data_IF_512606730007
#
_entry.id   IF_512606730007
#
_cell.length_a   1.000
_cell.length_b   1.000
_cell.length_c   1.000
_cell.angle_alpha   90.00
_cell.angle_beta   90.00
_cell.angle_gamma   90.00
#
_symmetry.space_group_name_H-M   'P 1'
#
loop_
_entity.id
_entity.type
_entity.pdbx_description
1 polymer ?
#
# COMPACT_ATOMS: atom_id res chain seq x y z
N UNK A 1 0.43 -28.94 21.37
CA UNK A 1 0.83 -27.84 20.51
C UNK A 1 1.02 -27.91 18.92
N UNK A 2 1.04 -27.43 17.92
CA UNK A 2 1.04 -28.04 16.69
C UNK A 2 2.15 -27.52 16.71
N UNK A 3 3.23 -28.38 16.01
CA UNK A 3 4.84 -28.30 15.75
C UNK A 3 4.68 -27.53 13.79
N UNK A 4 4.88 -26.47 14.05
CA UNK A 4 5.10 -25.88 12.35
C UNK A 4 6.46 -26.31 11.85
N UNK A 5 7.10 -26.82 10.49
CA UNK A 5 8.15 -27.29 9.98
C UNK A 5 8.53 -25.69 10.00
N UNK A 6 9.82 -25.76 10.00
CA UNK A 6 10.13 -24.21 9.61
C UNK A 6 9.79 -23.50 8.07
N UNK A 7 9.49 -25.02 7.27
CA UNK A 7 9.07 -23.78 5.74
C UNK A 7 7.68 -23.59 5.96
N UNK A 8 6.78 -24.09 6.63
CA UNK A 8 5.80 -23.64 6.99
C UNK A 8 5.50 -22.51 7.59
N UNK A 9 6.55 -22.54 8.63
CA UNK A 9 6.67 -21.42 9.47
C UNK A 9 7.00 -19.85 8.37
N UNK A 10 7.58 -20.60 7.13
CA UNK A 10 8.07 -19.21 6.31
C UNK A 10 6.88 -18.72 5.20
N UNK A 11 6.12 -19.74 5.27
CA UNK A 11 5.13 -19.86 4.01
C UNK A 11 4.20 -18.86 4.74
N UNK A 12 3.77 -19.02 5.75
CA UNK A 12 3.02 -18.20 6.93
C UNK A 12 3.56 -16.75 7.06
N UNK A 13 4.34 -16.86 7.07
CA UNK A 13 5.18 -15.34 7.51
C UNK A 13 4.81 -14.65 5.98
N UNK A 14 5.60 -15.26 4.87
CA UNK A 14 5.23 -14.56 3.63
C UNK A 14 3.85 -14.27 3.11
N UNK A 15 3.46 -15.10 3.25
CA UNK A 15 1.10 -15.45 3.15
C UNK A 15 0.58 -13.94 3.91
N UNK A 16 1.05 -13.71 5.09
CA UNK A 16 0.91 -12.40 6.26
C UNK A 16 1.24 -11.69 5.16
N UNK A 17 2.60 -11.02 5.04
CA UNK A 17 3.04 -10.16 4.38
C UNK A 17 2.61 -9.65 3.35
N UNK A 18 2.48 -10.57 2.48
CA UNK A 18 1.07 -10.28 0.86
C UNK A 18 0.20 -10.26 1.57
N UNK A 19 -0.30 -10.49 2.44
CA UNK A 19 -2.17 -9.96 2.53
C UNK A 19 -2.34 -9.03 3.04
N UNK A 20 -1.11 -8.30 3.92
CA UNK A 20 -1.28 -6.99 4.31
C UNK A 20 -0.75 -5.84 3.25
N UNK A 21 0.25 -5.82 2.70
CA UNK A 21 0.41 -5.74 1.98
C UNK A 21 -0.97 -4.89 0.72
N UNK A 22 -1.55 -6.59 0.17
CA UNK A 22 -2.77 -6.20 -0.64
C UNK A 22 -3.60 -5.31 0.06
N UNK A 23 -4.15 -5.88 1.15
CA UNK A 23 -5.13 -5.01 1.95
C UNK A 23 -5.23 -3.81 2.45
N UNK A 24 -3.37 -2.86 2.59
CA UNK A 24 -3.31 -1.81 2.59
C UNK A 24 -3.70 -0.86 1.35
N UNK A 25 -2.66 -1.66 0.23
CA UNK A 25 -3.00 -0.96 -0.95
C UNK A 25 -4.83 -0.92 -1.46
N UNK A 26 -5.60 -2.18 -1.31
CA UNK A 26 -7.18 -1.88 -1.80
C UNK A 26 -7.77 -0.55 -0.54
N UNK A 27 -7.38 -0.78 0.66
CA UNK A 27 -7.85 0.27 1.75
C UNK A 27 -7.32 1.94 1.60
N UNK A 28 -6.14 1.89 0.74
CA UNK A 28 -5.94 2.89 -0.28
C UNK A 28 -7.10 3.70 -1.10
N UNK A 29 -6.96 2.51 -2.30
CA UNK A 29 -7.99 2.82 -3.31
C UNK A 29 -9.38 3.17 -3.04
N UNK A 30 -10.07 3.00 -1.85
CA UNK A 30 -10.98 2.34 -1.41
C UNK A 30 -11.48 3.98 -0.85
N UNK A 31 -10.64 4.40 0.03
CA UNK A 31 -10.35 5.40 0.69
C UNK A 31 -10.65 7.03 -0.50
N UNK A 32 -9.53 6.58 -1.60
CA UNK A 32 -9.65 7.30 -2.54
C UNK A 32 -10.87 7.84 -3.44
N UNK A 33 -11.06 6.20 -3.72
CA UNK A 33 -12.39 6.46 -4.52
C UNK A 33 -13.48 7.23 -4.40
N UNK A 34 -13.87 6.89 -2.61
CA UNK A 34 -14.77 7.40 -1.96
C UNK A 34 -14.77 8.63 -1.47
N UNK A 35 -13.46 9.42 -1.46
CA UNK A 35 -13.28 11.08 -1.57
C UNK A 35 -13.28 11.68 -2.26
N UNK A 36 -12.87 11.26 -3.64
CA UNK A 36 -12.60 11.77 -5.03
C UNK A 36 -13.65 11.09 -6.04
N UNK A 37 -14.65 9.99 -5.92
CA UNK A 37 -14.96 9.62 -6.62
C UNK A 37 -14.63 8.77 -8.04
N UNK A 38 -13.12 9.01 -8.33
CA UNK A 38 -12.53 8.74 -9.00
C UNK A 38 -10.70 8.09 -9.02
N UNK A 39 -10.11 7.11 -9.00
CA UNK A 39 -9.08 6.72 -8.88
C UNK A 39 -8.42 6.37 -10.32
N UNK A 40 -7.14 7.12 -10.85
CA UNK A 40 -7.07 6.70 -11.90
C UNK A 40 -5.42 5.16 -11.91
N UNK A 41 -5.69 4.68 -12.83
CA UNK A 41 -5.14 3.51 -12.89
C UNK A 41 -3.58 3.85 -12.81
N UNK A 42 -2.86 4.80 -13.31
CA UNK A 42 -1.25 5.01 -13.14
C UNK A 42 -1.22 5.01 -11.48
N UNK A 43 -2.45 5.16 -10.51
CA UNK A 43 -1.81 5.47 -9.09
C UNK A 43 -2.16 4.00 -8.86
N UNK A 44 -3.06 3.24 -9.03
CA UNK A 44 -3.24 1.88 -8.69
C UNK A 44 -2.07 1.08 -9.24
N UNK A 45 -1.50 1.52 -9.92
CA UNK A 45 0.02 0.81 -10.96
C UNK A 45 0.87 1.16 -9.99
N UNK A 46 1.44 2.57 -9.72
CA UNK A 46 2.15 3.22 -8.62
C UNK A 46 2.71 2.78 -7.07
N UNK A 47 1.20 2.36 -6.35
CA UNK A 47 0.54 1.61 -5.46
C UNK A 47 0.94 0.11 -5.41
N UNK A 48 0.81 -0.75 -6.61
CA UNK A 48 1.55 -2.16 -6.58
C UNK A 48 2.80 -2.37 -6.57
N UNK A 49 3.51 -1.43 -7.16
CA UNK A 49 4.77 -1.26 -7.38
C UNK A 49 5.92 -0.83 -5.53
N UNK A 50 4.94 -0.78 -5.23
CA UNK A 50 5.66 -0.06 -3.15
C UNK A 50 5.72 -1.68 -2.43
N UNK A 51 7.01 -2.21 -2.48
CA UNK A 51 7.12 -3.09 -1.64
C UNK A 51 7.00 -3.22 -0.20
N UNK A 52 7.71 -1.58 0.58
CA UNK A 52 7.75 -1.32 2.01
C UNK A 52 5.98 -1.30 2.67
N UNK A 53 6.24 -2.18 3.67
CA UNK A 53 4.92 -2.25 4.35
C UNK A 53 4.45 -0.56 4.85
N UNK A 54 5.64 -0.38 5.67
CA UNK A 54 5.38 0.97 6.76
C UNK A 54 5.07 2.13 5.63
N UNK A 55 5.89 2.56 4.42
CA UNK A 55 5.27 3.18 3.08
C UNK A 55 3.80 3.41 2.93
N UNK A 56 3.52 2.20 2.53
CA UNK A 56 2.23 2.40 2.72
C UNK A 56 1.52 2.33 3.58
N UNK A 57 1.39 2.07 4.72
CA UNK A 57 0.53 2.50 5.71
C UNK A 57 0.59 3.68 6.68
N UNK A 58 1.54 4.54 6.04
CA UNK A 58 2.15 5.81 5.92
C UNK A 58 1.28 6.49 5.05
N UNK A 59 0.99 6.08 3.71
CA UNK A 59 0.36 6.35 2.61
C UNK A 59 -1.32 6.53 2.90
N UNK A 60 -1.13 5.26 3.25
CA UNK A 60 -2.81 5.45 3.93
C UNK A 60 -3.31 6.31 4.69
N UNK A 61 -2.69 6.88 5.66
CA UNK A 61 -3.15 8.14 6.62
C UNK A 61 -2.63 8.95 5.82
N UNK A 62 -1.93 9.52 4.49
CA UNK A 62 -1.81 10.63 3.82
C UNK A 62 -2.76 10.73 3.11
N UNK A 63 -4.02 9.53 2.75
CA UNK A 63 -5.32 9.77 2.28
C UNK A 63 -6.33 10.63 2.53
N UNK A 64 -6.22 10.83 4.02
CA UNK A 64 -7.33 11.54 4.59
C UNK A 64 -6.88 13.05 4.90
N UNK A 65 -5.72 13.39 4.69
CA UNK A 65 -5.01 14.57 4.78
C UNK A 65 -4.74 15.70 3.37
N UNK A 66 -4.97 14.70 2.21
CA UNK A 66 -4.57 15.12 1.03
C UNK A 66 -5.62 15.57 0.12
N UNK A 67 -5.49 16.83 -0.59
CA UNK A 67 -7.15 17.72 -1.06
C UNK A 67 -7.34 17.25 -2.19
N UNK A 68 -6.80 16.38 -3.23
CA UNK A 68 -6.55 15.76 -4.40
C UNK A 68 -5.76 14.81 -4.74
N UNK A 69 -6.69 13.76 -5.69
CA UNK A 69 -5.82 12.83 -6.31
C UNK A 69 -4.77 13.30 -6.98
N UNK A 70 -3.93 13.81 -7.93
CA UNK A 70 -3.38 14.92 -8.01
C UNK A 70 -1.72 14.96 -7.20
N UNK A 71 -2.32 15.56 -5.68
CA UNK A 71 -1.44 16.21 -4.72
C UNK A 71 -0.98 14.24 -4.08
N UNK A 72 -1.87 13.07 -4.04
CA UNK A 72 -1.80 11.80 -3.34
C UNK A 72 -0.72 11.48 -4.87
N UNK A 73 -0.81 11.34 -5.93
CA UNK A 73 0.49 10.91 -7.06
C UNK A 73 1.25 11.66 -6.81
N UNK A 74 1.94 12.83 -6.54
CA UNK A 74 2.92 13.78 -6.44
C UNK A 74 3.65 13.18 -4.70
N UNK A 75 2.47 12.99 -4.15
CA UNK A 75 3.51 12.28 -2.69
C UNK A 75 3.51 10.92 -3.20
N UNK A 76 3.22 10.16 -3.98
CA UNK A 76 4.02 8.59 -4.11
C UNK A 76 5.24 8.65 -4.85
N UNK A 77 4.88 9.86 -5.94
CA UNK A 77 6.39 9.94 -6.93
C UNK A 77 7.37 10.75 -5.93
N UNK A 78 7.46 11.57 -5.19
CA UNK A 78 8.36 11.98 -3.98
C UNK A 78 8.87 10.92 -2.82
N UNK A 79 8.29 10.18 -2.61
CA UNK A 79 8.08 8.76 -1.92
C UNK A 79 9.34 7.89 -2.35
N UNK A 80 9.00 7.96 -3.35
CA UNK A 80 9.92 7.03 -4.25
C UNK A 80 10.81 7.57 -5.15
N UNK A 81 11.21 9.33 -4.83
CA UNK A 81 12.76 9.59 -5.05
C UNK A 81 13.24 9.89 -3.63
N UNK A 82 13.29 9.54 -2.61
CA UNK A 82 13.98 9.60 -1.38
C UNK A 82 15.25 8.48 -1.02
N UNK A 83 15.26 7.45 -2.01
CA UNK A 83 16.70 6.56 -2.34
C UNK A 83 17.82 7.20 -3.16
N UNK A 84 18.37 8.61 -3.01
CA UNK A 84 19.75 8.36 -3.58
C UNK A 84 20.23 9.34 -2.35
#
# INVERSE_FOLDING_TARGET
>A
MEFLSTMEELAIERGEKRGAKEAHIQDIIDLLQKRFNSVPETLIIALNNIEDLAQLKQLLLETISVNSVVEFEELIKDSSHQEN
#
